data_IF_858775894704
#
_entry.id   IF_858775894704
#
_cell.length_a   1.000
_cell.length_b   1.000
_cell.length_c   1.000
_cell.angle_alpha   90.00
_cell.angle_beta   90.00
_cell.angle_gamma   90.00
#
_symmetry.space_group_name_H-M   'P 1'
#
loop_
_entity.id
_entity.type
_entity.pdbx_description
1 polymer ?
#
# COMPACT_ATOMS: atom_id res chain seq x y z
N UNK A 1 0.51 11.42 -0.18
CA UNK A 1 1.58 10.05 -1.12
C UNK A 1 2.73 9.85 -0.35
N UNK A 2 2.88 8.70 0.01
CA UNK A 2 4.08 8.14 0.58
C UNK A 2 4.80 7.34 -0.73
N UNK A 3 6.31 7.46 -1.01
CA UNK A 3 6.65 6.52 -1.57
C UNK A 3 7.26 5.33 -1.07
N UNK A 4 7.05 3.68 -1.80
CA UNK A 4 7.42 2.57 -1.58
C UNK A 4 8.29 1.76 -2.32
N UNK A 5 8.69 0.82 -2.01
CA UNK A 5 9.39 -0.15 -2.85
C UNK A 5 8.43 -0.91 -3.28
N UNK A 6 8.47 -1.09 -4.95
CA UNK A 6 7.72 -2.07 -5.78
C UNK A 6 8.04 -3.32 -5.13
N UNK A 7 6.89 -4.73 -4.52
CA UNK A 7 7.82 -5.75 -4.16
C UNK A 7 8.20 -6.39 -5.14
N UNK A 8 7.88 -6.06 -6.52
CA UNK A 8 7.64 -7.47 -7.36
C UNK A 8 9.50 -7.21 -8.28
N UNK A 9 9.95 -5.75 -8.31
CA UNK A 9 11.41 -5.62 -9.09
C UNK A 9 12.26 -4.62 -7.95
N UNK A 10 11.53 -4.30 -6.89
CA UNK A 10 12.45 -3.17 -5.83
C UNK A 10 12.16 -1.66 -6.22
N UNK A 11 11.79 -1.61 -7.81
CA UNK A 11 11.68 -0.29 -7.54
C UNK A 11 11.01 0.95 -6.95
N UNK A 12 10.88 2.36 -7.54
CA UNK A 12 9.88 3.15 -6.60
C UNK A 12 8.66 2.50 -6.98
N UNK A 13 7.85 2.80 -5.84
CA UNK A 13 6.01 2.80 -6.18
C UNK A 13 5.97 3.89 -5.67
N UNK A 14 4.51 4.75 -5.84
CA UNK A 14 3.50 5.38 -5.47
C UNK A 14 2.75 4.88 -4.99
N UNK A 15 2.54 5.12 -3.31
CA UNK A 15 1.44 4.70 -2.57
C UNK A 15 0.06 5.52 -2.11
N UNK A 16 -0.90 4.99 -2.17
CA UNK A 16 -1.70 6.26 -1.61
C UNK A 16 -2.57 5.07 -0.66
N UNK A 17 -2.31 5.50 0.80
CA UNK A 17 -3.26 5.06 1.43
C UNK A 17 -4.72 5.95 2.07
N UNK A 18 -5.41 5.72 2.43
CA UNK A 18 -6.79 6.44 3.20
C UNK A 18 -6.73 5.63 4.95
N UNK A 19 -6.59 7.08 5.62
CA UNK A 19 -7.17 6.83 7.13
C UNK A 19 -8.50 6.11 7.67
N UNK A 20 -8.05 5.28 8.18
CA UNK A 20 -9.58 4.78 8.83
C UNK A 20 -9.79 5.12 9.66
N UNK A 21 -10.89 5.63 10.24
CA UNK A 21 -11.27 6.41 11.73
C UNK A 21 -12.00 5.49 12.28
N UNK A 22 -11.76 5.55 13.97
CA UNK A 22 -13.14 4.78 14.76
C UNK A 22 -14.04 5.47 15.16
N UNK A 23 -15.09 5.36 15.32
CA UNK A 23 -16.13 5.53 16.24
C UNK A 23 -16.02 7.17 16.74
N UNK A 24 -15.19 6.80 17.43
CA UNK A 24 -14.02 7.92 18.32
C UNK A 24 -13.55 8.96 17.45
N UNK A 25 -13.46 9.07 15.92
CA UNK A 25 -12.73 9.92 15.60
C UNK A 25 -11.33 9.55 15.48
N UNK A 26 -10.55 8.43 16.60
CA UNK A 26 -9.09 8.36 16.39
C UNK A 26 -8.68 7.12 15.37
N UNK A 27 -7.86 7.44 14.62
CA UNK A 27 -6.63 6.71 13.68
C UNK A 27 -7.12 5.10 14.38
N UNK A 28 -7.51 4.40 13.83
CA UNK A 28 -7.36 2.47 13.42
C UNK A 28 -6.62 2.07 13.02
N UNK A 29 -6.46 2.94 11.75
CA UNK A 29 -5.44 2.27 10.53
C UNK A 29 -5.50 3.16 9.25
N UNK A 30 -4.58 2.76 8.39
CA UNK A 30 -4.16 3.11 7.36
C UNK A 30 -4.14 2.30 5.94
N UNK A 31 -5.69 2.36 5.15
CA UNK A 31 -6.00 1.57 4.02
C UNK A 31 -5.27 1.68 2.94
N UNK A 32 -4.33 0.18 2.26
CA UNK A 32 -3.80 1.32 0.89
C UNK A 32 -5.17 1.53 -0.66
N UNK A 33 -5.17 2.54 -0.95
CA UNK A 33 -6.82 2.14 -1.81
C UNK A 33 -5.42 2.89 -3.37
N UNK A 34 -4.47 2.89 -3.09
CA UNK A 34 -3.65 3.17 -4.61
C UNK A 34 -2.40 2.61 -4.58
N UNK A 35 -1.81 1.79 -5.73
CA UNK A 35 -0.68 1.65 -5.89
C UNK A 35 -0.12 1.18 -7.43
N UNK A 36 0.63 2.24 -7.46
CA UNK A 36 1.71 1.98 -8.95
C UNK A 36 2.93 2.10 -9.13
N UNK A 37 3.25 0.87 -9.40
CA UNK A 37 5.03 0.73 -9.72
C UNK A 37 5.27 1.42 -11.46
N UNK A 38 6.33 1.80 -11.24
CA UNK A 38 6.93 2.34 -12.70
C UNK A 38 6.77 1.21 -13.58
N UNK A 39 7.16 2.06 -14.62
CA UNK A 39 6.24 1.06 -15.62
C UNK A 39 7.70 0.21 -16.09
N UNK A 40 6.93 -0.75 -16.24
CA UNK A 40 7.76 -2.65 -16.47
C UNK A 40 7.61 -2.80 -15.03
N UNK A 41 7.12 -3.05 -14.11
CA UNK A 41 6.92 -3.72 -12.87
C UNK A 41 4.96 -4.07 -12.48
N UNK A 42 4.53 -4.40 -13.61
CA UNK A 42 3.23 -4.03 -12.91
C UNK A 42 3.26 -5.49 -11.78
N UNK A 43 2.59 -5.21 -10.63
CA UNK A 43 1.66 -5.91 -9.66
C UNK A 43 0.20 -5.87 -9.87
N UNK A 44 -0.66 -7.20 -10.03
CA UNK A 44 -2.16 -7.11 -9.44
C UNK A 44 -2.39 -6.21 -8.15
N UNK A 45 -3.17 -5.66 -8.01
CA UNK A 45 -3.70 -5.20 -6.55
C UNK A 45 -4.02 -6.05 -5.53
N UNK A 46 -3.96 -7.33 -6.12
CA UNK A 46 -4.21 -8.43 -5.05
C UNK A 46 -2.96 -8.89 -4.87
N UNK A 47 -1.91 -9.16 -5.47
CA UNK A 47 -0.77 -8.99 -4.98
C UNK A 47 0.04 -7.97 -4.10
N UNK A 48 -0.11 -7.47 -4.19
CA UNK A 48 0.00 -5.80 -3.51
C UNK A 48 -0.11 -6.11 -1.94
N UNK A 49 -1.34 -5.90 -2.01
CA UNK A 49 -2.40 -6.66 -0.60
C UNK A 49 -1.77 -7.88 0.25
N UNK A 50 -1.51 -8.92 -0.42
CA UNK A 50 -0.92 -9.95 0.23
C UNK A 50 1.28 -9.43 0.55
N UNK A 51 1.33 -8.79 -0.46
CA UNK A 51 2.48 -8.71 -0.35
C UNK A 51 3.03 -7.70 1.33
N UNK A 52 2.44 -6.77 1.48
CA UNK A 52 2.22 -5.45 2.49
C UNK A 52 1.66 -6.18 3.50
N UNK A 53 0.23 -6.79 3.44
CA UNK A 53 -0.41 -7.74 4.52
C UNK A 53 1.00 -8.83 4.98
N UNK A 54 1.68 -9.52 4.45
CA UNK A 54 2.66 -10.30 4.98
C UNK A 54 3.76 -9.26 5.54
N UNK A 55 4.25 -8.35 5.11
CA UNK A 55 4.98 -7.01 5.44
C UNK A 55 4.56 -6.84 7.26
N UNK A 56 3.37 -6.89 7.70
CA UNK A 56 2.61 -6.19 8.37
C UNK A 56 2.54 -5.08 8.04
N UNK A 57 2.88 -4.42 7.37
CA UNK A 57 2.61 -2.77 6.48
C UNK A 57 1.36 -2.42 5.70
N UNK A 58 0.54 -3.17 6.37
CA UNK A 58 -0.83 -2.84 5.66
C UNK A 58 -0.94 -3.04 7.35
N UNK A 59 -2.47 -2.36 8.18
CA UNK A 59 -2.58 -2.27 9.69
C UNK A 59 -3.41 -3.02 9.72
#
# INVERSE_FOLDING_TARGET
>A
MSWERCPSCGGPAAAGWQASTGPDGLLVGEDLVEFDCSSGCSLLLREVTETFRASGRMP
#
